data_IF_863835518650
#
_entry.id   IF_863835518650
#
_cell.length_a   1.000
_cell.length_b   1.000
_cell.length_c   1.000
_cell.angle_alpha   90.00
_cell.angle_beta   90.00
_cell.angle_gamma   90.00
#
_symmetry.space_group_name_H-M   'P 1'
#
loop_
_entity.id
_entity.type
_entity.pdbx_description
1 polymer ?
#
# COMPACT_ATOMS: atom_id res chain seq x y z
N UNK A 1 -14.91 9.32 -1.71
CA UNK A 1 -13.28 7.90 -1.57
C UNK A 1 -11.94 8.94 -1.12
N UNK A 2 -11.32 8.98 -0.57
CA UNK A 2 -9.90 9.55 -0.59
C UNK A 2 -9.12 8.43 -0.99
N UNK A 3 -8.19 9.20 -2.08
CA UNK A 3 -7.08 8.74 -3.18
C UNK A 3 -6.30 9.18 -2.55
N UNK A 4 -5.10 8.11 -2.21
CA UNK A 4 -3.77 8.11 -1.68
C UNK A 4 -2.94 7.25 -2.62
N UNK A 5 -1.94 8.16 -2.69
CA UNK A 5 -0.54 7.50 -3.68
C UNK A 5 0.51 7.25 -2.84
N UNK A 6 1.07 6.34 -2.69
CA UNK A 6 2.52 5.99 -1.95
C UNK A 6 3.69 6.22 -3.26
N UNK A 7 4.70 6.62 -3.02
CA UNK A 7 5.80 6.54 -3.68
C UNK A 7 6.69 6.05 -3.23
N UNK A 8 7.17 4.69 -3.55
CA UNK A 8 8.31 4.15 -2.61
C UNK A 8 7.79 2.95 -1.85
N UNK A 9 8.03 1.54 -2.38
CA UNK A 9 7.90 0.64 -1.25
C UNK A 9 8.57 -0.17 -0.42
N UNK A 10 9.88 1.15 -0.32
CA UNK A 10 10.52 0.71 0.97
C UNK A 10 9.85 0.35 2.48
N UNK A 11 10.73 0.12 3.35
CA UNK A 11 9.77 -0.10 4.83
C UNK A 11 8.70 1.55 5.44
N UNK A 12 9.47 2.36 4.98
CA UNK A 12 8.67 3.73 5.12
C UNK A 12 7.22 3.69 4.29
N UNK A 13 6.69 3.19 3.09
CA UNK A 13 6.40 3.11 2.50
C UNK A 13 5.14 2.26 2.76
N UNK A 14 5.73 0.78 3.13
CA UNK A 14 5.05 -0.81 3.87
C UNK A 14 4.22 -0.25 5.16
N UNK A 15 5.12 0.52 6.25
CA UNK A 15 4.30 1.08 7.19
C UNK A 15 3.65 2.28 6.67
N UNK A 16 3.79 3.01 6.37
CA UNK A 16 2.28 3.98 6.18
C UNK A 16 1.52 3.47 5.71
N UNK A 17 1.37 2.26 4.72
CA UNK A 17 0.28 1.78 4.33
C UNK A 17 -0.54 0.79 5.49
N UNK A 18 0.76 0.41 6.17
CA UNK A 18 0.04 -0.17 7.47
C UNK A 18 -0.94 0.55 8.51
N UNK A 19 -0.32 1.71 9.30
CA UNK A 19 -0.79 2.90 9.48
C UNK A 19 -2.44 2.99 9.08
N UNK A 20 -2.46 3.25 7.78
CA UNK A 20 -3.55 3.31 7.10
C UNK A 20 -4.42 2.54 6.98
N UNK A 21 -4.01 1.06 7.44
CA UNK A 21 -5.26 -0.27 6.76
C UNK A 21 -5.98 -0.19 8.33
N UNK A 22 -5.54 0.83 9.62
CA UNK A 22 -6.30 0.87 10.79
C UNK A 22 -7.16 1.91 10.96
N UNK A 23 -7.66 2.51 9.60
CA UNK A 23 -8.14 4.08 9.12
C UNK A 23 -9.89 3.36 9.20
N UNK A 24 -10.83 3.48 10.15
CA UNK A 24 -12.24 3.28 10.50
C UNK A 24 -12.78 4.02 8.86
N UNK A 25 -11.93 4.69 7.53
CA UNK A 25 -12.61 5.31 6.86
C UNK A 25 -12.24 4.76 5.11
N UNK A 26 -13.21 4.31 4.48
CA UNK A 26 -12.86 3.85 3.42
C UNK A 26 -11.62 4.77 2.44
N UNK A 27 -10.70 3.77 1.81
CA UNK A 27 -9.73 4.29 1.32
C UNK A 27 -9.14 3.58 0.26
N UNK A 28 -8.69 4.69 -0.85
CA UNK A 28 -8.14 4.00 -2.21
C UNK A 28 -6.64 4.36 -2.48
N UNK A 29 -5.81 3.05 -2.01
CA UNK A 29 -4.38 3.23 -2.41
C UNK A 29 -3.77 3.06 -3.16
N UNK A 30 -3.05 3.28 -3.97
CA UNK A 30 -1.81 3.14 -4.91
C UNK A 30 -0.32 3.61 -3.90
N UNK A 31 0.78 2.28 -4.39
CA UNK A 31 1.31 2.09 -4.26
C UNK A 31 2.69 2.03 -5.62
N UNK A 32 3.40 2.98 -6.02
CA UNK A 32 4.24 2.80 -6.90
C UNK A 32 5.98 2.62 -6.12
N UNK A 33 6.33 1.89 -7.15
CA UNK A 33 8.28 1.58 -6.77
C UNK A 33 8.82 1.35 -8.16
N UNK A 34 10.09 2.32 -8.26
CA UNK A 34 11.01 2.40 -9.22
C UNK A 34 11.72 1.07 -9.87
N UNK A 35 11.99 0.69 -8.56
CA UNK A 35 12.76 -1.02 -8.86
C UNK A 35 11.93 -2.11 -9.90
N UNK A 36 12.94 -2.93 -10.50
CA UNK A 36 11.58 -4.17 -11.41
C UNK A 36 11.80 -5.19 -10.53
N UNK A 37 12.44 -5.29 -9.49
CA UNK A 37 11.79 -6.23 -8.58
C UNK A 37 11.34 -5.49 -7.35
N UNK A 38 10.21 -5.85 -6.80
CA UNK A 38 9.91 -5.69 -5.51
C UNK A 38 10.76 -6.14 -4.28
N UNK A 39 11.85 -5.27 -3.32
CA UNK A 39 12.45 -5.25 -2.45
C UNK A 39 12.22 -6.74 -2.45
N UNK A 40 13.03 -7.80 -2.29
CA UNK A 40 13.18 -9.07 -1.46
C UNK A 40 12.53 -9.17 -0.71
N UNK A 41 11.04 -9.62 -0.58
CA UNK A 41 10.27 -9.68 0.71
C UNK A 41 8.82 -9.34 0.32
N UNK A 42 8.63 -8.30 -0.59
CA UNK A 42 7.07 -7.88 -0.85
C UNK A 42 6.39 -8.18 -2.29
N UNK A 43 6.34 -9.99 -2.62
CA UNK A 43 5.04 -10.10 -3.36
C UNK A 43 3.56 -9.98 -2.71
N UNK A 44 2.93 -8.92 -3.10
CA UNK A 44 1.73 -9.08 -2.23
C UNK A 44 0.33 -8.34 -2.71
N UNK A 45 -0.64 -8.82 -3.60
CA UNK A 45 -1.71 -8.26 -3.86
C UNK A 45 -2.80 -8.81 -3.14
N UNK A 46 -2.96 -7.83 -2.14
CA UNK A 46 -4.27 -7.67 -1.25
C UNK A 46 -5.24 -6.98 -2.25
N UNK A 47 -5.65 -8.00 -2.93
CA UNK A 47 -7.36 -7.33 -2.75
C UNK A 47 -8.27 -7.41 -1.54
N UNK A 48 -9.24 -6.51 -0.99
CA UNK A 48 -9.70 -6.52 -0.09
C UNK A 48 -11.23 -6.27 -0.42
N UNK A 49 -11.69 -7.20 -1.10
CA UNK A 49 -13.32 -7.41 -1.46
C UNK A 49 -14.32 -7.13 -0.06
N UNK A 50 -14.71 -5.90 -0.12
CA UNK A 50 -15.72 -5.92 1.08
C UNK A 50 -17.31 -6.89 0.68
N UNK A 51 -17.72 -7.83 1.26
CA UNK A 51 -19.27 -7.96 1.03
C UNK A 51 -19.77 -7.70 2.01
#
# INVERSE_FOLDING_TARGET
MKKIAIVGAGPTGIYTLFSLLEQQTPLSISIFEQADEAVSGCHTVMRKTQN
#
